data_IF_201776562977
#
_entry.id   IF_201776562977
#
_cell.length_a   1.000
_cell.length_b   1.000
_cell.length_c   1.000
_cell.angle_alpha   90.00
_cell.angle_beta   90.00
_cell.angle_gamma   90.00
#
_symmetry.space_group_name_H-M   'P 1'
#
loop_
_entity.id
_entity.type
_entity.pdbx_description
1 polymer ?
#
# COMPACT_ATOMS: atom_id res chain seq x y z
N UNK A 1 -38.64 35.51 23.29
CA UNK A 1 -37.82 36.47 23.02
C UNK A 1 -36.54 36.87 22.58
N UNK A 2 -36.42 35.59 22.04
CA UNK A 2 -34.96 35.13 21.71
C UNK A 2 -34.38 35.50 20.29
N UNK A 3 -35.69 35.89 19.38
CA UNK A 3 -35.38 36.39 17.96
C UNK A 3 -34.98 37.94 17.81
N UNK A 4 -35.31 38.60 18.81
CA UNK A 4 -35.19 40.08 18.13
C UNK A 4 -33.53 40.05 18.90
N UNK A 5 -32.58 39.52 19.95
CA UNK A 5 -31.91 39.49 20.25
C UNK A 5 -30.81 38.99 19.46
N UNK A 6 -31.10 37.43 18.79
CA UNK A 6 -30.71 36.69 17.64
C UNK A 6 -30.22 37.85 16.36
N UNK A 7 -31.20 38.81 15.78
CA UNK A 7 -30.56 39.54 14.92
C UNK A 7 -29.35 40.77 14.88
N UNK A 8 -29.70 41.50 15.97
CA UNK A 8 -28.95 42.75 16.71
C UNK A 8 -27.81 41.83 16.74
N UNK A 9 -27.49 40.35 17.72
CA UNK A 9 -26.33 39.94 17.60
C UNK A 9 -25.75 39.48 16.38
N UNK A 10 -26.60 39.25 15.16
CA UNK A 10 -26.39 39.15 14.06
C UNK A 10 -25.54 40.22 13.27
N UNK A 11 -25.93 41.22 13.29
CA UNK A 11 -25.98 42.68 12.86
C UNK A 11 -24.38 43.25 13.51
N UNK A 12 -24.16 43.11 15.14
CA UNK A 12 -22.83 43.39 15.77
C UNK A 12 -21.46 42.08 14.90
N UNK A 13 -21.75 40.87 14.90
CA UNK A 13 -21.08 39.76 14.51
C UNK A 13 -20.25 40.35 13.49
N UNK A 14 -21.61 40.60 12.05
CA UNK A 14 -21.09 41.01 10.98
C UNK A 14 -20.43 42.62 10.60
N UNK A 15 -19.91 43.09 11.56
CA UNK A 15 -19.51 44.91 11.30
C UNK A 15 -17.95 44.01 10.80
N UNK A 16 -17.59 45.00 10.18
CA UNK A 16 -16.27 45.12 9.67
C UNK A 16 -15.84 43.18 9.32
N UNK A 17 -16.53 42.59 8.65
CA UNK A 17 -16.26 41.59 8.31
C UNK A 17 -15.82 40.80 6.79
N UNK A 18 -15.38 42.70 5.87
CA UNK A 18 -14.87 42.36 4.70
C UNK A 18 -13.13 42.64 4.92
N UNK A 19 -12.99 43.62 6.06
CA UNK A 19 -11.32 43.63 6.44
C UNK A 19 -11.15 42.72 7.18
N UNK A 20 -11.78 41.95 8.05
CA UNK A 20 -11.10 40.28 8.19
C UNK A 20 -11.25 39.52 7.32
N UNK A 21 -11.73 39.67 6.45
CA UNK A 21 -11.44 38.72 5.66
C UNK A 21 -10.06 38.79 4.50
N UNK A 22 -10.22 40.03 4.11
CA UNK A 22 -8.72 40.45 3.61
C UNK A 22 -7.98 40.22 4.27
N UNK A 23 -7.85 40.40 5.73
CA UNK A 23 -6.74 40.10 6.81
C UNK A 23 -6.39 38.39 6.78
N UNK A 24 -7.20 37.99 6.35
CA UNK A 24 -7.09 36.03 6.51
C UNK A 24 -6.47 35.73 5.36
N UNK A 25 -7.10 36.63 3.96
CA UNK A 25 -6.87 36.41 2.91
C UNK A 25 -5.11 37.10 2.76
N UNK A 26 -5.05 37.86 2.89
CA UNK A 26 -3.57 38.61 2.59
C UNK A 26 -2.63 37.58 3.21
N UNK A 27 -2.63 36.58 4.02
CA UNK A 27 -1.49 35.89 4.53
C UNK A 27 -1.17 35.06 3.20
N UNK A 28 -0.09 34.86 3.24
CA UNK A 28 0.45 34.03 2.13
C UNK A 28 0.10 31.94 2.45
N UNK A 29 -0.05 31.84 3.90
CA UNK A 29 -0.02 30.49 4.35
C UNK A 29 -1.42 30.39 5.59
N UNK A 30 -2.18 29.78 5.70
CA UNK A 30 -3.03 30.08 6.88
C UNK A 30 -2.21 29.05 8.25
N UNK A 31 -2.40 29.89 9.24
CA UNK A 31 -1.89 29.45 10.77
C UNK A 31 -2.22 27.79 10.64
N UNK A 32 -1.15 27.03 10.92
CA UNK A 32 -1.82 25.82 11.45
C UNK A 32 -2.82 25.84 12.80
N UNK A 33 -3.15 24.63 13.12
CA UNK A 33 -4.40 24.77 14.09
C UNK A 33 -2.98 24.06 15.36
N UNK A 34 -3.81 25.32 16.46
CA UNK A 34 -2.89 24.50 17.79
C UNK A 34 -2.73 23.03 17.95
N UNK A 35 -1.62 22.66 18.33
CA UNK A 35 -1.45 21.01 18.91
C UNK A 35 -1.58 21.22 20.02
N UNK A 36 -1.81 19.82 20.95
CA UNK A 36 -1.74 19.52 22.59
C UNK A 36 -1.03 19.55 22.63
N UNK A 37 -0.80 19.89 24.32
CA UNK A 37 0.51 20.29 24.90
C UNK A 37 1.81 18.93 24.74
N UNK A 38 1.16 17.74 24.65
CA UNK A 38 1.75 16.41 24.58
C UNK A 38 2.48 16.18 23.34
N UNK A 39 1.64 16.03 22.67
CA UNK A 39 1.92 16.06 20.95
C UNK A 39 3.09 16.97 20.50
N UNK A 40 2.96 18.66 21.18
CA UNK A 40 3.84 19.32 20.95
C UNK A 40 5.41 19.19 21.62
N UNK A 41 5.50 18.71 22.56
CA UNK A 41 6.63 18.03 23.33
C UNK A 41 7.07 16.93 22.66
N UNK A 42 6.42 15.82 22.09
CA UNK A 42 6.97 14.51 21.01
C UNK A 42 7.60 15.12 19.97
N UNK A 43 7.34 16.16 19.33
CA UNK A 43 7.34 17.02 18.07
C UNK A 43 9.02 17.58 18.81
N UNK A 44 8.73 18.21 19.83
CA UNK A 44 9.73 19.35 20.05
C UNK A 44 11.13 18.18 20.09
N UNK A 45 10.96 17.08 20.92
CA UNK A 45 12.11 16.24 21.11
C UNK A 45 12.44 15.32 19.91
N UNK A 46 11.28 14.84 19.11
CA UNK A 46 11.81 14.30 17.81
C UNK A 46 12.87 15.37 16.79
N UNK A 47 12.27 16.53 16.94
CA UNK A 47 13.56 18.06 16.25
C UNK A 47 14.43 17.63 16.59
N UNK A 48 14.62 17.46 17.90
CA UNK A 48 15.96 17.89 18.49
C UNK A 48 16.79 16.98 18.51
N UNK A 49 16.48 15.82 18.61
CA UNK A 49 17.20 13.53 17.80
C UNK A 49 17.84 14.04 16.49
N UNK A 50 17.02 14.90 15.83
CA UNK A 50 16.71 14.32 14.30
C UNK A 50 17.33 15.44 13.81
N UNK A 51 18.18 16.66 14.32
CA UNK A 51 18.70 17.67 13.95
C UNK A 51 20.03 17.45 13.13
N UNK A 52 21.28 16.83 13.32
CA UNK A 52 21.52 16.85 12.56
C UNK A 52 21.23 15.79 10.91
N UNK A 53 20.35 15.04 11.84
CA UNK A 53 19.78 14.14 9.75
C UNK A 53 19.18 15.07 9.08
N UNK A 54 18.93 16.01 9.91
CA UNK A 54 18.05 17.18 8.92
C UNK A 54 18.28 18.08 8.70
N UNK A 55 20.32 18.63 9.11
CA UNK A 55 21.19 19.15 8.64
C UNK A 55 21.89 18.96 7.34
N UNK A 56 21.92 16.70 7.79
CA UNK A 56 22.13 16.30 6.44
C UNK A 56 21.58 16.40 5.02
N UNK A 57 20.40 16.48 5.50
CA UNK A 57 18.99 16.35 4.40
C UNK A 57 19.18 17.44 3.09
N UNK A 58 19.39 18.65 4.01
CA UNK A 58 19.36 20.09 4.29
C UNK A 58 21.15 20.15 2.95
N UNK A 59 21.34 19.62 3.27
CA UNK A 59 22.85 19.28 2.67
C UNK A 59 23.25 18.97 1.12
N UNK A 60 24.10 19.21 1.08
CA UNK A 60 23.95 18.68 -0.55
C UNK A 60 25.45 17.52 -0.56
N UNK A 61 24.89 16.16 -0.62
CA UNK A 61 25.71 14.73 -0.06
C UNK A 61 26.59 14.41 -1.30
N UNK A 62 27.72 15.05 -1.50
CA UNK A 62 28.28 14.95 -2.74
C UNK A 62 29.00 13.31 -3.10
N UNK A 63 29.11 12.49 -2.32
CA UNK A 63 29.38 10.91 -2.54
C UNK A 63 27.94 10.12 -2.60
N UNK A 64 26.68 10.72 -2.50
CA UNK A 64 25.78 10.05 -2.74
C UNK A 64 25.30 10.69 -4.08
N UNK A 65 25.53 11.70 -4.67
CA UNK A 65 25.19 12.21 -6.07
C UNK A 65 25.95 11.83 -7.54
N UNK A 66 27.32 11.53 -6.49
CA UNK A 66 28.16 10.73 -7.58
C UNK A 66 27.90 9.25 -8.35
N UNK A 67 27.21 8.36 -6.69
CA UNK A 67 26.69 7.38 -7.25
C UNK A 67 25.45 6.93 -7.30
N UNK A 68 24.25 8.41 -7.40
CA UNK A 68 22.89 8.25 -8.03
C UNK A 68 23.47 8.47 -9.84
N UNK A 69 24.22 9.16 -10.17
CA UNK A 69 24.70 9.22 -11.29
C UNK A 69 25.19 7.90 -12.02
N UNK A 70 26.10 7.20 -11.13
CA UNK A 70 26.63 5.58 -11.94
C UNK A 70 25.65 4.29 -11.47
N UNK A 71 24.17 4.82 -10.92
CA UNK A 71 23.31 3.76 -10.65
C UNK A 71 22.18 3.95 -12.01
N UNK A 72 22.41 3.62 -13.26
CA UNK A 72 21.55 3.52 -14.18
C UNK A 72 20.68 1.98 -14.09
N UNK A 73 19.88 2.17 -14.65
CA UNK A 73 18.94 0.42 -14.90
C UNK A 73 18.89 0.71 -16.41
N UNK A 74 19.84 -0.64 -17.57
CA UNK A 74 19.29 -1.11 -18.35
C UNK A 74 18.53 -1.78 -18.52
N UNK A 75 17.20 -1.52 -19.05
CA UNK A 75 16.58 -2.91 -18.92
C UNK A 75 16.47 -3.62 -20.16
N UNK A 76 16.93 -4.23 -20.34
CA UNK A 76 17.44 -5.20 -21.36
C UNK A 76 16.17 -6.06 -21.53
N UNK A 77 15.29 -5.51 -22.23
CA UNK A 77 13.99 -6.17 -22.63
C UNK A 77 13.54 -7.06 -24.08
N UNK A 78 13.70 -8.53 -23.55
CA UNK A 78 14.01 -9.69 -24.25
C UNK A 78 12.43 -9.66 -24.45
N UNK A 79 11.58 -8.31 -24.67
CA UNK A 79 10.11 -8.62 -24.89
C UNK A 79 10.54 -8.76 -26.37
N UNK A 80 9.16 -9.46 -27.59
CA UNK A 80 8.86 -9.53 -28.72
C UNK A 80 8.76 -8.31 -29.27
N UNK A 81 9.44 -7.32 -30.49
CA UNK A 81 9.80 -6.30 -31.06
C UNK A 81 8.56 -5.39 -31.53
N UNK A 82 7.04 -6.35 -30.78
CA UNK A 82 5.89 -6.23 -31.26
C UNK A 82 5.15 -5.05 -30.01
N UNK A 83 5.56 -5.01 -28.92
CA UNK A 83 5.41 -4.14 -27.94
C UNK A 83 6.07 -2.28 -27.93
N UNK A 84 7.26 -2.54 -28.23
CA UNK A 84 8.02 -1.56 -28.72
C UNK A 84 8.12 -0.60 -29.92
N UNK A 85 7.22 -0.67 -31.02
CA UNK A 85 6.94 -0.29 -32.17
C UNK A 85 6.11 1.09 -32.11
N UNK A 86 5.43 0.43 -30.49
CA UNK A 86 4.28 2.03 -30.80
C UNK A 86 4.79 2.67 -29.81
N UNK A 87 6.00 2.36 -28.98
CA UNK A 87 6.66 3.75 -28.26
C UNK A 87 7.67 4.40 -28.97
N UNK A 88 8.51 4.04 -30.25
CA UNK A 88 9.46 4.83 -30.81
C UNK A 88 8.92 6.41 -31.44
N UNK A 89 7.64 6.45 -31.06
CA UNK A 89 6.92 7.39 -32.08
C UNK A 89 6.42 8.40 -31.01
N UNK A 90 7.17 8.35 -29.77
CA UNK A 90 6.49 9.08 -28.70
C UNK A 90 8.12 10.24 -28.20
N UNK A 91 9.16 10.24 -29.05
CA UNK A 91 10.14 11.36 -28.40
C UNK A 91 10.05 12.91 -29.66
N UNK A 92 8.45 13.01 -30.35
CA UNK A 92 8.57 14.01 -31.22
C UNK A 92 7.69 14.71 -31.81
N UNK A 93 6.82 13.77 -31.70
CA UNK A 93 4.84 14.49 -31.65
C UNK A 93 4.01 14.36 -30.73
N UNK A 94 2.97 15.44 -30.83
CA UNK A 94 2.30 15.53 -29.13
C UNK A 94 1.58 14.70 -28.78
N UNK A 95 2.35 13.55 -27.79
CA UNK A 95 1.37 13.06 -26.48
C UNK A 95 -0.29 13.48 -27.20
N UNK A 96 -0.92 12.33 -28.02
CA UNK A 96 -2.23 12.12 -28.17
C UNK A 96 -2.35 11.21 -26.94
N UNK A 97 -3.00 12.11 -25.78
CA UNK A 97 -3.60 12.13 -24.81
C UNK A 97 -3.67 10.54 -24.09
N UNK A 98 -2.77 10.53 -23.23
CA UNK A 98 -2.69 9.30 -22.16
C UNK A 98 -4.56 9.05 -22.25
N UNK A 99 -4.44 8.04 -22.75
CA UNK A 99 -6.12 7.38 -23.21
C UNK A 99 -6.41 7.32 -21.62
N UNK A 100 -6.89 8.35 -21.40
CA UNK A 100 -8.25 8.46 -20.00
C UNK A 100 -7.76 7.30 -19.66
N UNK A 101 -7.12 7.45 -18.18
CA UNK A 101 -6.81 6.57 -17.08
C UNK A 101 -8.51 5.98 -17.31
N UNK A 102 -8.80 4.68 -16.99
CA UNK A 102 -10.23 4.38 -17.13
C UNK A 102 -10.51 4.32 -15.87
N UNK A 103 -11.84 5.05 -15.70
CA UNK A 103 -11.96 5.11 -14.16
C UNK A 103 -12.66 3.73 -13.94
N UNK A 104 -12.60 3.12 -13.02
CA UNK A 104 -12.70 1.45 -12.62
C UNK A 104 -14.03 1.35 -12.91
N UNK A 105 -13.91 0.17 -14.04
CA UNK A 105 -15.99 0.66 -14.21
C UNK A 105 -16.47 -0.24 -13.41
N UNK A 106 -16.14 -1.16 -12.64
CA UNK A 106 -17.16 -2.14 -11.28
C UNK A 106 -17.10 -1.47 -10.59
N UNK A 107 -18.40 -1.66 -9.91
CA UNK A 107 -19.22 -0.77 -8.49
C UNK A 107 -19.10 -1.40 -7.56
N UNK A 108 -18.97 -2.90 -7.96
CA UNK A 108 -19.20 -4.05 -7.01
C UNK A 108 -17.77 -3.61 -5.39
N UNK A 109 -18.37 -3.98 -4.50
CA UNK A 109 -17.65 -3.85 -3.33
C UNK A 109 -16.68 -5.07 -3.70
N UNK A 110 -15.36 -4.62 -3.48
CA UNK A 110 -14.02 -5.66 -3.40
C UNK A 110 -14.49 -6.67 -1.99
N UNK A 111 -14.94 -7.94 -2.72
CA UNK A 111 -14.97 -9.12 -1.21
C UNK A 111 -13.54 -9.01 -0.42
N UNK A 112 -13.40 -9.09 0.92
CA UNK A 112 -12.73 -8.94 1.44
C UNK A 112 -11.98 -10.36 1.40
N UNK A 113 -10.51 -10.69 1.17
CA UNK A 113 -10.58 -11.95 1.00
C UNK A 113 -9.81 -12.81 2.43
N UNK A 114 -10.21 -14.19 2.19
CA UNK A 114 -9.98 -15.11 3.58
C UNK A 114 -9.16 -15.07 4.51
N UNK A 115 -7.93 -14.50 3.34
CA UNK A 115 -6.43 -14.47 4.27
C UNK A 115 -5.31 -12.92 3.98
N UNK A 116 -6.72 -12.32 3.55
CA UNK A 116 -6.17 -10.59 3.49
C UNK A 116 -5.30 -10.13 2.48
N UNK A 117 -5.35 -10.93 1.44
CA UNK A 117 -4.77 -10.85 0.19
C UNK A 117 -5.65 -11.55 -1.14
N UNK A 118 -5.31 -10.63 -2.19
CA UNK A 118 -6.28 -11.44 -3.02
C UNK A 118 -5.25 -12.26 -4.04
N UNK A 119 -6.32 -13.74 -4.17
CA UNK A 119 -5.75 -14.57 -4.80
C UNK A 119 -5.98 -14.81 -6.23
N UNK A 120 -4.58 -15.25 -7.23
CA UNK A 120 -4.41 -14.77 -8.45
C UNK A 120 -5.64 -15.90 -9.35
N UNK A 121 -6.41 -15.65 -10.18
CA UNK A 121 -7.48 -16.11 -10.87
C UNK A 121 -7.14 -17.44 -11.39
N UNK A 122 -5.76 -17.12 -12.11
CA UNK A 122 -4.65 -18.12 -12.75
C UNK A 122 -3.66 -18.91 -12.06
N UNK A 123 -4.08 -19.50 -11.78
CA UNK A 123 -2.49 -20.59 -10.76
C UNK A 123 -1.71 -21.30 -11.80
N UNK A 124 -0.48 -21.27 -11.54
CA UNK A 124 0.48 -21.73 -12.75
C UNK A 124 0.77 -23.61 -12.25
N UNK A 125 0.89 -24.28 -13.30
CA UNK A 125 0.98 -25.40 -12.93
C UNK A 125 1.90 -25.79 -12.40
N UNK A 126 2.11 -26.62 -11.11
CA UNK A 126 3.25 -26.46 -9.61
C UNK A 126 3.46 -25.73 -8.66
N UNK A 127 2.45 -24.72 -9.14
CA UNK A 127 2.34 -23.95 -7.60
C UNK A 127 0.92 -23.90 -7.17
N UNK A 128 1.20 -23.26 -6.00
CA UNK A 128 -0.42 -23.62 -4.88
C UNK A 128 -0.60 -22.50 -4.12
N UNK A 129 -1.47 -21.76 -3.86
CA UNK A 129 -1.79 -20.56 -3.38
C UNK A 129 -2.19 -21.28 -1.78
N UNK A 130 -1.72 -19.94 -0.88
CA UNK A 130 -2.39 -20.23 0.60
C UNK A 130 -3.16 -20.99 0.59
N UNK A 131 -4.45 -20.51 0.09
CA UNK A 131 -5.94 -21.22 0.14
C UNK A 131 -5.68 -23.26 0.17
N UNK A 132 -5.69 -22.98 -1.53
CA UNK A 132 -4.76 -24.61 -1.24
C UNK A 132 -3.93 -25.43 -0.38
N UNK A 133 -2.87 -24.47 -0.02
CA UNK A 133 -1.92 -24.63 1.38
C UNK A 133 -3.30 -25.32 2.29
N UNK A 134 -4.09 -24.36 2.67
CA UNK A 134 -4.81 -24.44 4.28
C UNK A 134 -5.95 -25.87 3.59
N UNK A 135 -6.11 -26.37 2.68
CA UNK A 135 -7.06 -27.16 2.18
C UNK A 135 -6.16 -28.44 2.50
N UNK A 136 -5.49 -28.40 1.70
CA UNK A 136 -4.19 -29.85 2.09
C UNK A 136 -3.97 -30.00 3.03
N UNK A 137 -3.53 -28.85 3.93
CA UNK A 137 -3.46 -29.37 5.21
C UNK A 137 -4.30 -29.93 6.42
N UNK A 138 -5.64 -29.57 5.68
CA UNK A 138 -6.95 -29.82 6.12
C UNK A 138 -7.33 -31.29 6.24
N UNK A 139 -7.44 -31.61 4.63
CA UNK A 139 -7.87 -33.32 4.11
C UNK A 139 -6.29 -33.81 4.85
N UNK A 140 -5.27 -33.99 5.01
CA UNK A 140 -4.31 -34.51 5.25
C UNK A 140 -4.31 -34.62 6.87
N UNK A 141 -4.62 -33.96 7.24
CA UNK A 141 -5.11 -34.12 9.24
C UNK A 141 -6.69 -34.90 8.96
N UNK A 142 -7.43 -34.53 8.71
CA UNK A 142 -8.47 -35.72 8.49
C UNK A 142 -8.07 -37.07 7.97
N UNK A 143 -7.41 -37.80 6.60
CA UNK A 143 -6.99 -38.76 7.05
C UNK A 143 -6.07 -38.90 5.92
N UNK A 144 -5.08 -39.14 6.94
CA UNK A 144 -3.15 -38.68 6.50
C UNK A 144 -3.30 -39.93 5.61
N UNK A 145 -3.61 -41.35 5.54
CA UNK A 145 -3.23 -42.73 5.11
C UNK A 145 -3.79 -42.20 3.32
N UNK A 146 -5.16 -41.44 2.98
CA UNK A 146 -5.38 -41.55 1.96
C UNK A 146 -5.23 -39.99 1.41
N UNK A 147 -4.81 -38.83 2.03
CA UNK A 147 -4.40 -38.04 1.84
C UNK A 147 -2.87 -37.97 1.50
N UNK A 148 -2.18 -38.53 1.07
CA UNK A 148 -1.07 -38.77 1.33
C UNK A 148 -0.09 -37.75 0.23
N UNK A 149 1.42 -37.63 0.75
CA UNK A 149 2.25 -36.73 -0.54
C UNK A 149 2.31 -36.71 -2.03
N UNK A 150 2.25 -38.25 -2.31
CA UNK A 150 1.80 -38.67 -3.57
C UNK A 150 0.46 -38.40 -4.36
N UNK A 151 -0.01 -38.09 -3.18
CA UNK A 151 -1.95 -37.64 -3.89
C UNK A 151 -2.10 -36.00 -4.46
N UNK A 152 -1.16 -35.66 -3.38
CA UNK A 152 -1.19 -33.92 -3.44
C UNK A 152 -0.21 -33.47 -4.59
N UNK A 153 0.98 -34.04 -4.97
CA UNK A 153 1.97 -34.22 -6.03
C UNK A 153 0.63 -34.30 -7.52
N UNK A 154 0.44 -35.44 -7.31
CA UNK A 154 -0.20 -35.87 -8.76
C UNK A 154 -1.64 -34.74 -9.03
N UNK A 155 -2.39 -34.57 -7.78
CA UNK A 155 -3.52 -33.46 -8.00
C UNK A 155 -3.19 -32.41 -8.57
N UNK A 156 -1.64 -31.18 -7.58
CA UNK A 156 -1.45 -29.94 -7.58
C UNK A 156 -0.37 -29.78 -8.92
N UNK A 157 0.12 -30.94 -9.51
CA UNK A 157 1.33 -31.00 -10.46
C UNK A 157 2.66 -30.58 -9.59
N UNK A 158 2.64 -31.10 -8.49
CA UNK A 158 3.95 -30.30 -7.75
C UNK A 158 5.04 -31.58 -7.70
N UNK A 159 6.01 -31.39 -7.24
CA UNK A 159 7.20 -31.86 -6.81
C UNK A 159 7.29 -32.94 -5.76
N UNK A 160 7.01 -34.27 -6.01
CA UNK A 160 7.03 -35.38 -4.39
C UNK A 160 8.12 -34.72 -3.13
N UNK A 161 8.71 -34.37 -3.43
CA UNK A 161 9.49 -33.47 -2.25
C UNK A 161 9.09 -32.02 -2.01
N UNK A 162 8.54 -31.38 -2.86
CA UNK A 162 7.67 -30.19 -1.82
C UNK A 162 6.76 -30.66 -1.61
N UNK A 163 5.90 -31.28 -1.94
CA UNK A 163 4.46 -32.02 -1.46
C UNK A 163 5.01 -32.77 0.16
N UNK A 164 5.94 -33.84 0.05
CA UNK A 164 6.61 -34.16 1.76
C UNK A 164 6.42 -32.99 1.98
N UNK A 165 7.85 -32.02 2.14
CA UNK A 165 8.14 -30.89 2.29
C UNK A 165 6.93 -30.05 3.42
N UNK A 166 5.88 -29.78 2.64
CA UNK A 166 4.92 -29.17 2.63
C UNK A 166 3.64 -29.98 3.83
N UNK A 167 3.85 -31.04 4.07
CA UNK A 167 3.27 -31.55 5.01
C UNK A 167 3.90 -31.83 6.45
N UNK A 168 5.64 -32.14 6.14
CA UNK A 168 6.03 -32.10 7.39
C UNK A 168 6.32 -30.59 8.08
N UNK A 169 6.91 -29.59 7.29
CA UNK A 169 6.93 -27.87 7.91
C UNK A 169 5.69 -27.58 8.19
N UNK A 170 4.77 -27.51 7.31
CA UNK A 170 4.09 -26.98 7.54
C UNK A 170 2.11 -27.44 8.25
N UNK A 171 2.35 -27.33 9.24
CA UNK A 171 1.33 -27.60 10.72
C UNK A 171 0.65 -26.75 11.45
N UNK A 172 -0.47 -26.53 11.28
CA UNK A 172 -1.36 -25.69 12.24
C UNK A 172 -1.08 -25.78 13.49
N UNK A 173 -0.70 -24.98 14.43
CA UNK A 173 -0.93 -24.97 15.78
C UNK A 173 -1.00 -25.94 16.50
N UNK A 174 -0.20 -26.65 16.91
CA UNK A 174 -0.77 -27.76 18.26
C UNK A 174 -1.51 -26.94 19.37
N UNK A 175 -2.37 -27.23 19.39
CA UNK A 175 -3.10 -27.71 20.46
C UNK A 175 -2.82 -28.06 21.39
N UNK A 176 -2.46 -27.54 22.89
CA UNK A 176 -1.44 -28.44 23.76
C UNK A 176 -2.58 -27.94 25.11
N UNK A 177 -3.67 -28.93 25.28
CA UNK A 177 -4.58 -28.49 26.37
C UNK A 177 -3.87 -29.28 27.47
N UNK A 178 -3.54 -28.08 28.44
CA UNK A 178 -3.11 -28.48 30.32
C UNK A 178 -4.20 -29.34 30.70
N UNK A 179 -3.85 -30.84 31.39
CA UNK A 179 -3.95 -31.25 31.85
C UNK A 179 -4.66 -31.10 33.51
N UNK A 180 -6.43 -31.16 33.52
CA UNK A 180 -6.73 -30.61 34.88
C UNK A 180 -6.30 -30.33 36.11
#
# INVERSE_FOLDING_TARGET
MGKALSILNRQINRFNAENRAHRVISKDKPAPAPKHPSTQKQIDEFLSETQEIRNELMSKNHQLDENLKKVYVVSHTTADQRVFRDRKLFMGKAVKSLSVAKLPKSRSRVVDSEFGYQEPEIIPEGKITLKQVMNILVQHQEDGKKYNASYFSSQYKLTEEDAVNLLKYFSPFKVHIPEK
#
